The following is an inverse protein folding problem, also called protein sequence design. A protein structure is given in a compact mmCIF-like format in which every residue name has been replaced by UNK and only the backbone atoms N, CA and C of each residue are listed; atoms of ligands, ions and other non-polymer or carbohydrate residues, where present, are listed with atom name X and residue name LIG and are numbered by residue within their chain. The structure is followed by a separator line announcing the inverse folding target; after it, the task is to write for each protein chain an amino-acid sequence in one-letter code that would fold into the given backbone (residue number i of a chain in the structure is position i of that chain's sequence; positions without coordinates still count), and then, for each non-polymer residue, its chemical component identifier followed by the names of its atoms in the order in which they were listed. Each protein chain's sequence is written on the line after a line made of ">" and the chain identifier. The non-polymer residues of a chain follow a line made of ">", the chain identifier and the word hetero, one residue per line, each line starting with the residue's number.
data_IF_002488108450
#
_entry.id   IF_002488108450
#
_cell.length_a   1.000
_cell.length_b   1.000
_cell.length_c   1.000
_cell.angle_alpha   90.00
_cell.angle_beta   90.00
_cell.angle_gamma   90.00
#
_symmetry.space_group_name_H-M   'P 1'
#
loop_
_entity.id
_entity.type
_entity.pdbx_description
1 polymer ?
#
# COMPACT_ATOMS: atom_id res chain seq x y z
N UNK A 1 -8.52 72.85 2.94
CA UNK A 1 -8.66 72.72 2.04
C UNK A 1 -8.35 70.85 1.48
N UNK A 2 -9.73 70.66 1.50
CA UNK A 2 -9.92 69.14 0.90
C UNK A 2 -9.09 69.11 -0.43
N UNK A 3 -8.81 68.11 -0.84
CA UNK A 3 -8.73 67.44 -2.20
C UNK A 3 -9.10 65.91 -2.09
N UNK A 4 -10.23 65.94 -2.85
CA UNK A 4 -11.12 64.40 -3.04
C UNK A 4 -10.40 63.27 -3.59
N UNK A 5 -10.58 62.20 -2.95
CA UNK A 5 -10.29 60.84 -3.74
C UNK A 5 -11.07 60.64 -3.82
N UNK A 6 -10.58 60.43 -5.49
CA UNK A 6 -11.90 59.50 -6.27
C UNK A 6 -11.67 57.62 -6.47
N UNK A 7 -12.89 57.16 -5.88
CA UNK A 7 -12.42 55.67 -5.96
C UNK A 7 -13.09 55.37 -7.28
N UNK A 8 -12.10 54.80 -8.53
CA UNK A 8 -12.65 53.91 -9.32
C UNK A 8 -12.84 52.81 -9.06
N UNK A 9 -14.39 52.27 -9.46
CA UNK A 9 -15.13 51.01 -9.31
C UNK A 9 -14.67 50.38 -10.17
N UNK A 10 -13.88 49.87 -10.83
CA UNK A 10 -13.88 48.80 -11.91
C UNK A 10 -14.62 47.80 -11.98
N UNK A 11 -15.58 47.94 -12.83
CA UNK A 11 -16.52 46.44 -12.84
C UNK A 11 -15.50 45.45 -13.87
N UNK A 12 -15.61 44.40 -13.29
CA UNK A 12 -15.12 43.25 -14.27
C UNK A 12 -16.26 42.49 -15.00
N UNK A 13 -17.19 42.60 -15.86
CA UNK A 13 -17.68 42.07 -16.74
C UNK A 13 -16.91 40.85 -17.25
N UNK A 14 -17.20 40.09 -16.78
CA UNK A 14 -16.65 38.26 -17.17
C UNK A 14 -17.40 38.28 -18.42
N UNK A 15 -17.05 38.18 -19.64
CA UNK A 15 -17.87 37.52 -21.01
C UNK A 15 -17.51 36.22 -21.39
N UNK A 16 -18.98 35.42 -20.90
CA UNK A 16 -18.52 33.93 -20.75
C UNK A 16 -19.25 33.71 -22.43
N UNK A 17 -18.05 33.61 -22.58
CA UNK A 17 -18.20 33.13 -24.36
C UNK A 17 -19.07 31.65 -24.00
N UNK A 18 -20.65 31.03 -24.47
CA UNK A 18 -20.94 30.16 -25.35
C UNK A 18 -20.63 29.67 -26.61
N UNK A 19 -19.66 28.86 -26.53
CA UNK A 19 -19.20 27.82 -27.46
C UNK A 19 -20.66 27.24 -27.91
N UNK A 20 -21.79 27.72 -28.73
CA UNK A 20 -22.53 26.85 -29.46
C UNK A 20 -21.80 26.19 -30.53
N UNK A 21 -21.95 24.45 -30.04
CA UNK A 21 -21.54 24.09 -30.70
C UNK A 21 -22.89 23.45 -31.84
N UNK A 22 -21.80 24.23 -33.10
CA UNK A 22 -23.13 23.64 -34.06
C UNK A 22 -23.33 21.91 -34.23
N UNK A 23 -24.13 21.90 -33.67
CA UNK A 23 -24.24 19.79 -33.91
C UNK A 23 -25.13 20.31 -35.53
N UNK A 24 -24.09 19.96 -36.48
CA UNK A 24 -24.31 19.20 -38.41
C UNK A 24 -25.36 18.11 -37.66
N UNK A 25 -26.66 18.14 -37.81
CA UNK A 25 -27.03 16.73 -37.99
C UNK A 25 -26.72 16.50 -39.24
N UNK A 26 -25.72 15.21 -38.67
CA UNK A 26 -25.55 14.35 -39.78
C UNK A 26 -26.74 13.32 -40.21
N UNK A 27 -28.04 13.71 -40.97
CA UNK A 27 -29.07 13.08 -41.48
C UNK A 27 -28.28 11.42 -41.46
N UNK A 28 -28.96 10.95 -40.36
CA UNK A 28 -28.75 9.18 -40.22
C UNK A 28 -28.52 8.66 -41.88
N UNK A 29 -27.53 7.96 -42.36
CA UNK A 29 -27.55 7.61 -43.41
C UNK A 29 -29.22 6.52 -43.56
N UNK A 30 -29.23 6.24 -44.55
CA UNK A 30 -30.97 5.26 -44.29
C UNK A 30 -30.02 3.63 -44.68
N UNK A 31 -31.17 3.51 -43.22
CA UNK A 31 -30.68 2.03 -43.00
C UNK A 31 -30.96 0.92 -43.69
N UNK A 32 -31.88 1.58 -44.80
CA UNK A 32 -32.32 0.48 -45.77
C UNK A 32 -32.40 1.04 -47.26
N UNK A 33 -32.33 -0.24 -47.77
CA UNK A 33 -32.37 0.16 -49.36
C UNK A 33 -33.46 -0.23 -49.79
N UNK A 34 -34.32 1.18 -50.54
CA UNK A 34 -35.71 1.05 -51.01
C UNK A 34 -35.79 0.56 -52.84
N UNK A 35 -36.19 0.04 -53.26
CA UNK A 35 -36.16 -0.65 -54.56
C UNK A 35 -37.57 -1.02 -55.00
N UNK A 36 -37.79 -0.74 -56.38
CA UNK A 36 -38.75 -1.01 -57.31
C UNK A 36 -38.47 -2.65 -57.85
N UNK A 37 -39.13 -3.79 -57.94
CA UNK A 37 -39.00 -4.91 -58.93
C UNK A 37 -40.33 -4.90 -59.87
N UNK A 38 -39.67 -4.47 -61.33
CA UNK A 38 -40.53 -4.65 -62.20
C UNK A 38 -41.39 -6.30 -62.21
N UNK A 39 -42.26 -6.63 -62.27
CA UNK A 39 -43.38 -8.14 -62.17
C UNK A 39 -43.07 -8.44 -63.51
N UNK A 40 -42.66 -7.98 -64.69
CA UNK A 40 -42.70 -8.41 -65.99
C UNK A 40 -41.26 -9.09 -66.12
N UNK A 41 -40.59 -8.33 -66.07
CA UNK A 41 -38.95 -8.51 -66.37
C UNK A 41 -38.07 -8.60 -65.40
N UNK A 42 -38.44 -8.92 -63.74
CA UNK A 42 -37.33 -9.02 -62.53
C UNK A 42 -36.74 -7.60 -62.27
N UNK A 43 -36.93 -6.74 -63.75
CA UNK A 43 -35.56 -5.79 -63.53
C UNK A 43 -35.92 -4.97 -61.79
N UNK A 44 -35.03 -4.50 -61.27
CA UNK A 44 -34.65 -3.71 -59.40
C UNK A 44 -34.29 -2.37 -60.00
N UNK A 45 -34.66 -1.67 -60.14
CA UNK A 45 -33.92 -0.23 -59.49
C UNK A 45 -34.44 0.73 -58.21
N UNK A 46 -33.25 1.35 -57.68
CA UNK A 46 -33.64 1.59 -56.27
C UNK A 46 -34.45 2.98 -56.63
N UNK A 47 -34.85 3.41 -55.51
CA UNK A 47 -35.85 4.42 -55.14
C UNK A 47 -35.26 4.69 -54.33
N UNK A 48 -36.15 6.43 -53.55
CA UNK A 48 -35.93 6.81 -52.60
C UNK A 48 -37.03 6.64 -51.07
N UNK A 49 -38.07 6.28 -51.90
CA UNK A 49 -39.27 6.04 -51.83
C UNK A 49 -40.19 4.75 -51.40
N UNK A 50 -40.89 4.00 -51.21
CA UNK A 50 -41.65 3.11 -51.58
C UNK A 50 -42.73 3.10 -52.22
N UNK A 51 -43.02 4.18 -52.17
CA UNK A 51 -43.86 4.89 -52.79
C UNK A 51 -43.97 5.50 -54.56
N UNK A 52 -42.51 5.34 -54.64
CA UNK A 52 -41.93 5.74 -55.83
C UNK A 52 -42.11 4.39 -56.87
N UNK A 53 -42.52 3.01 -56.25
CA UNK A 53 -42.70 1.75 -57.52
C UNK A 53 -44.32 2.53 -58.47
N UNK A 54 -43.79 2.12 -59.98
CA UNK A 54 -44.99 2.23 -60.72
C UNK A 54 -46.06 0.76 -60.43
N UNK A 55 -47.33 1.13 -61.31
CA UNK A 55 -48.12 -0.14 -60.51
C UNK A 55 -48.18 -1.26 -61.55
N UNK A 56 -46.65 -1.72 -62.09
CA UNK A 56 -46.44 -2.83 -62.97
C UNK A 56 -44.65 -3.05 -61.84
N UNK A 57 -44.95 -2.22 -60.88
CA UNK A 57 -43.68 -2.62 -59.98
C UNK A 57 -43.71 -3.29 -58.75
N UNK A 58 -43.15 -3.84 -58.04
CA UNK A 58 -43.43 -4.42 -56.43
C UNK A 58 -42.38 -3.84 -55.35
N UNK A 59 -42.81 -3.24 -54.53
CA UNK A 59 -41.87 -2.71 -53.82
C UNK A 59 -40.52 -3.91 -53.25
N UNK A 60 -39.54 -3.81 -53.10
CA UNK A 60 -38.53 -4.75 -52.13
C UNK A 60 -37.55 -3.64 -51.60
N UNK A 61 -37.52 -4.13 -50.10
CA UNK A 61 -36.48 -3.54 -49.27
C UNK A 61 -35.66 -4.43 -48.86
N UNK A 62 -34.37 -4.21 -48.14
CA UNK A 62 -33.53 -4.92 -47.44
C UNK A 62 -32.22 -3.78 -47.05
N UNK A 63 -31.58 -4.40 -45.58
CA UNK A 63 -30.95 -3.44 -44.97
C UNK A 63 -29.46 -3.60 -45.28
N UNK A 64 -29.22 -2.52 -45.35
CA UNK A 64 -27.78 -2.09 -46.00
C UNK A 64 -26.45 -2.53 -45.34
N UNK A 65 -26.62 -3.11 -43.89
CA UNK A 65 -26.12 -3.82 -42.75
C UNK A 65 -26.84 -4.91 -42.71
N UNK A 66 -26.19 -6.10 -42.57
CA UNK A 66 -26.70 -7.22 -42.41
C UNK A 66 -26.74 -7.55 -40.87
N UNK A 67 -27.40 -8.36 -39.93
CA UNK A 67 -27.86 -8.60 -38.61
C UNK A 67 -26.20 -8.79 -37.97
N UNK A 68 -25.96 -8.00 -36.71
CA UNK A 68 -24.65 -8.45 -35.93
C UNK A 68 -24.91 -10.14 -35.76
N UNK A 69 -23.36 -10.25 -35.58
CA UNK A 69 -23.18 -11.87 -35.76
C UNK A 69 -23.68 -12.18 -34.16
N UNK A 70 -23.85 -13.24 -33.59
CA UNK A 70 -23.90 -14.03 -32.72
C UNK A 70 -23.25 -13.58 -31.13
N UNK A 71 -23.17 -12.81 -30.04
CA UNK A 71 -22.42 -12.68 -28.89
C UNK A 71 -21.34 -13.70 -29.01
N UNK A 72 -19.81 -13.40 -28.96
CA UNK A 72 -18.98 -14.83 -28.76
C UNK A 72 -19.73 -15.61 -27.14
N UNK A 73 -18.72 -16.56 -27.29
CA UNK A 73 -19.01 -17.14 -25.72
C UNK A 73 -18.52 -16.58 -24.66
N UNK A 74 -19.24 -16.93 -23.67
CA UNK A 74 -19.03 -15.97 -22.27
C UNK A 74 -17.27 -16.75 -22.16
N UNK A 75 -16.50 -15.77 -21.44
CA UNK A 75 -15.16 -16.48 -21.66
C UNK A 75 -15.29 -17.28 -20.48
N UNK A 76 -14.24 -18.37 -20.13
CA UNK A 76 -13.89 -19.01 -18.46
C UNK A 76 -14.36 -18.51 -17.51
N UNK A 77 -15.19 -19.03 -16.67
CA UNK A 77 -15.16 -18.79 -15.31
C UNK A 77 -13.03 -18.18 -14.76
N UNK A 78 -13.33 -17.48 -14.00
CA UNK A 78 -11.88 -16.84 -13.59
C UNK A 78 -11.28 -18.15 -12.52
N UNK A 79 -9.92 -18.41 -12.32
CA UNK A 79 -9.53 -19.08 -11.63
C UNK A 79 -10.45 -18.59 -9.91
N UNK A 80 -10.63 -19.47 -9.03
CA UNK A 80 -10.78 -19.42 -7.78
C UNK A 80 -9.43 -18.33 -6.91
N UNK A 81 -10.34 -17.31 -6.35
CA UNK A 81 -9.57 -16.67 -5.67
C UNK A 81 -8.59 -17.00 -4.91
N UNK A 82 -7.30 -16.75 -4.28
CA UNK A 82 -6.93 -17.03 -3.26
C UNK A 82 -7.63 -17.71 -2.30
N UNK A 83 -6.75 -19.20 -1.58
CA UNK A 83 -7.17 -19.27 -0.34
C UNK A 83 -7.10 -17.95 0.90
N UNK A 84 -7.72 -17.48 1.40
CA UNK A 84 -7.82 -16.91 2.25
C UNK A 84 -6.34 -17.07 3.18
N UNK A 85 -6.17 -15.98 3.73
CA UNK A 85 -5.08 -16.40 5.12
C UNK A 85 -5.43 -17.15 6.03
N UNK A 86 -4.46 -17.61 6.80
CA UNK A 86 -4.45 -18.83 7.91
C UNK A 86 -4.95 -18.04 8.65
N UNK A 87 -6.21 -17.73 9.65
CA UNK A 87 -6.37 -16.82 10.79
C UNK A 87 -5.01 -17.62 11.49
N UNK A 88 -4.87 -15.91 11.59
CA UNK A 88 -3.66 -15.94 13.10
C UNK A 88 -3.99 -16.68 13.96
N UNK A 89 -3.65 -17.78 14.34
CA UNK A 89 -4.20 -18.87 15.72
C UNK A 89 -3.23 -17.95 16.42
N UNK A 90 -3.52 -18.57 17.87
CA UNK A 90 -3.04 -17.95 19.08
C UNK A 90 -1.67 -18.76 19.10
N UNK A 91 -0.47 -18.05 18.72
CA UNK A 91 0.94 -18.20 19.04
C UNK A 91 1.46 -19.31 19.74
N UNK A 92 1.18 -18.80 21.27
CA UNK A 92 1.59 -18.57 22.70
C UNK A 92 0.01 -18.49 23.25
N UNK A 93 0.22 -19.38 24.45
CA UNK A 93 -1.04 -19.13 25.50
C UNK A 93 -0.94 -17.31 26.00
N UNK A 94 0.25 -16.74 26.08
CA UNK A 94 0.58 -15.55 26.72
C UNK A 94 -0.69 -14.60 25.83
N UNK A 95 -0.32 -15.08 24.68
CA UNK A 95 -1.03 -14.29 23.46
C UNK A 95 -2.88 -13.97 23.77
N UNK A 96 -2.94 -14.67 25.06
CA UNK A 96 -4.27 -14.92 25.87
C UNK A 96 -4.38 -13.75 26.58
N UNK A 97 -3.57 -13.16 27.20
CA UNK A 97 -3.42 -12.33 28.28
C UNK A 97 -4.46 -10.75 27.83
N UNK A 98 -5.03 -10.77 28.59
CA UNK A 98 -5.53 -8.96 28.17
C UNK A 98 -7.06 -8.85 27.51
N UNK A 99 -6.82 -10.38 26.84
CA UNK A 99 -8.21 -10.76 26.17
C UNK A 99 -9.55 -10.92 27.15
N UNK A 100 -10.93 -10.00 26.48
CA UNK A 100 -12.17 -10.11 26.90
C UNK A 100 -12.47 -11.18 27.35
N UNK A 101 -12.68 -12.02 28.95
CA UNK A 101 -13.91 -12.68 28.94
C UNK A 101 -14.75 -11.92 30.36
N UNK A 102 -15.38 -13.33 30.37
CA UNK A 102 -16.32 -12.84 31.44
C UNK A 102 -16.54 -14.24 32.56
N UNK A 103 -16.34 -13.44 34.06
CA UNK A 103 -16.76 -13.86 35.07
C UNK A 103 -17.56 -15.17 35.53
N UNK A 104 -17.04 -15.98 36.26
CA UNK A 104 -18.51 -16.83 36.83
C UNK A 104 -19.69 -16.35 36.32
N UNK A 105 -19.82 -15.56 37.40
CA UNK A 105 -21.07 -14.15 38.16
C UNK A 105 -21.89 -13.53 36.71
N UNK A 106 -20.82 -13.29 35.55
CA UNK A 106 -21.24 -12.80 34.42
C UNK A 106 -20.48 -11.25 34.09
N UNK A 107 -19.81 -11.06 35.26
CA UNK A 107 -18.93 -9.83 34.93
C UNK A 107 -18.06 -9.64 33.86
N UNK A 108 -17.99 -8.55 32.99
CA UNK A 108 -16.68 -8.24 32.13
C UNK A 108 -15.63 -8.19 33.07
N UNK A 109 -14.61 -8.96 32.01
CA UNK A 109 -13.12 -8.82 32.60
C UNK A 109 -11.78 -9.22 31.69
N UNK A 110 -11.17 -9.36 31.96
CA UNK A 110 -10.02 -9.69 30.82
C UNK A 110 -8.89 -11.12 31.58
N UNK A 111 -8.47 -11.93 30.49
CA UNK A 111 -8.04 -13.32 30.92
C UNK A 111 -6.61 -13.16 31.64
N UNK A 112 -5.95 -13.22 32.71
CA UNK A 112 -4.48 -12.66 33.34
C UNK A 112 -4.17 -14.68 32.98
N UNK A 113 -2.70 -14.88 32.75
CA UNK A 113 -2.25 -15.96 32.20
C UNK A 113 -1.24 -16.11 33.40
N UNK A 114 -1.16 -16.93 34.25
CA UNK A 114 -0.11 -17.62 35.57
C UNK A 114 0.47 -18.20 35.01
N UNK A 115 1.29 -18.95 35.79
CA UNK A 115 2.03 -19.94 35.93
C UNK A 115 2.44 -20.68 37.28
N UNK A 116 2.36 -21.34 37.99
CA UNK A 116 2.79 -21.92 39.07
C UNK A 116 4.14 -22.52 38.96
N UNK A 117 4.74 -23.03 40.05
CA UNK A 117 5.76 -23.70 40.63
C UNK A 117 5.74 -25.23 40.04
N UNK A 118 4.80 -25.52 39.36
CA UNK A 118 4.60 -27.18 39.14
C UNK A 118 4.72 -27.25 37.63
N UNK A 119 4.86 -25.97 36.56
CA UNK A 119 4.37 -25.75 35.03
C UNK A 119 3.09 -25.67 34.67
N UNK A 120 2.62 -25.72 35.60
CA UNK A 120 1.16 -25.35 34.89
C UNK A 120 0.54 -24.17 35.05
N UNK A 121 0.29 -23.75 33.58
CA UNK A 121 -0.41 -22.54 32.82
C UNK A 121 -1.87 -22.32 33.68
N UNK A 122 -1.94 -21.23 33.86
CA UNK A 122 -3.27 -21.00 34.78
C UNK A 122 -4.35 -19.57 33.86
N UNK A 123 -5.29 -19.90 33.32
CA UNK A 123 -6.14 -18.99 33.04
C UNK A 123 -7.22 -18.38 33.89
N UNK A 124 -6.95 -17.31 34.13
CA UNK A 124 -8.05 -16.46 35.34
C UNK A 124 -8.70 -15.64 34.07
N UNK A 125 -10.43 -15.11 34.96
CA UNK A 125 -10.43 -13.95 34.21
C UNK A 125 -10.92 -13.24 35.55
N UNK A 126 -10.32 -12.06 35.43
CA UNK A 126 -10.12 -11.11 36.28
C UNK A 126 -11.37 -10.00 36.69
N UNK A 127 -12.38 -10.08 37.39
CA UNK A 127 -13.20 -9.04 37.26
C UNK A 127 -12.88 -7.53 38.10
N UNK A 128 -12.72 -6.72 36.79
CA UNK A 128 -12.27 -5.19 37.86
C UNK A 128 -11.06 -4.44 38.22
N UNK A 129 -11.10 -3.39 37.64
CA UNK A 129 -10.41 -2.02 38.00
C UNK A 129 -8.82 -2.67 37.61
N UNK A 130 -8.32 -2.42 36.09
CA UNK A 130 -7.35 -1.87 35.94
C UNK A 130 -8.43 -1.48 34.35
N UNK A 131 -8.34 -0.66 33.40
CA UNK A 131 -8.20 -0.21 32.25
C UNK A 131 -7.85 -1.46 31.43
N UNK A 132 -8.52 -1.95 30.72
CA UNK A 132 -8.38 -2.89 29.84
C UNK A 132 -6.90 -2.81 29.50
N UNK A 133 -5.85 -3.86 28.89
CA UNK A 133 -4.82 -3.38 28.48
C UNK A 133 -5.17 -3.00 26.64
N UNK A 134 -4.49 -2.33 26.34
CA UNK A 134 -5.71 -1.92 24.98
C UNK A 134 -5.82 -2.83 24.26
N UNK A 135 -6.74 -3.39 23.52
CA UNK A 135 -7.38 -4.50 22.87
C UNK A 135 -6.29 -4.64 21.54
N UNK A 136 -5.40 -4.23 21.51
CA UNK A 136 -4.47 -4.18 20.15
C UNK A 136 -2.97 -4.59 20.29
N UNK A 137 -2.85 -4.91 19.13
CA UNK A 137 -1.01 -5.32 19.19
C UNK A 137 -0.40 -4.58 19.41
N UNK A 138 1.04 -4.18 19.88
CA UNK A 138 1.61 -3.46 18.79
C UNK A 138 2.36 -4.02 17.85
N UNK A 139 2.94 -3.52 16.80
CA UNK A 139 4.00 -3.56 15.65
C UNK A 139 4.68 -2.75 15.06
N UNK A 140 6.21 -3.23 16.00
CA UNK A 140 7.00 -2.75 15.50
C UNK A 140 8.15 -2.71 14.28
N UNK A 141 7.72 -2.04 13.37
CA UNK A 141 8.67 -2.23 11.86
C UNK A 141 9.55 -1.04 11.69
N UNK A 142 10.98 -1.34 11.02
CA UNK A 142 11.77 -0.28 10.24
C UNK A 142 10.63 0.20 9.15
N UNK A 143 10.91 1.76 9.04
CA UNK A 143 9.96 2.74 8.04
C UNK A 143 10.80 3.17 7.57
N UNK A 144 11.82 3.74 7.57
CA UNK A 144 12.55 4.74 6.49
C UNK A 144 13.90 4.86 7.15
N UNK A 145 15.25 4.96 6.12
CA UNK A 145 16.26 4.47 6.56
C UNK A 145 17.00 5.52 5.47
N UNK A 146 18.01 6.15 6.07
CA UNK A 146 18.74 7.12 5.57
C UNK A 146 20.19 6.41 5.49
N UNK A 147 21.21 6.47 5.17
CA UNK A 147 22.18 5.83 4.84
C UNK A 147 23.51 6.06 4.11
N UNK A 148 22.78 6.61 2.61
CA UNK A 148 24.17 7.29 2.09
C UNK A 148 23.89 8.11 1.24
N UNK A 149 24.34 9.60 2.24
CA UNK A 149 23.98 10.81 2.25
C UNK A 149 25.38 11.55 1.29
N UNK A 150 24.35 12.59 0.20
CA UNK A 150 25.04 13.38 -0.61
C UNK A 150 25.94 13.89 0.28
N UNK A 151 27.60 13.57 -0.66
CA UNK A 151 28.76 14.56 -0.13
C UNK A 151 29.54 13.93 1.31
N UNK A 152 29.31 14.29 2.50
CA UNK A 152 30.03 13.73 3.35
C UNK A 152 28.88 12.62 4.39
N UNK A 153 29.05 11.37 4.49
CA UNK A 153 28.18 10.46 4.66
C UNK A 153 28.32 10.72 6.21
N UNK A 154 27.58 11.22 7.00
CA UNK A 154 27.34 11.65 8.38
C UNK A 154 25.79 12.10 8.42
N UNK A 155 25.18 11.93 9.78
CA UNK A 155 23.82 12.04 10.14
C UNK A 155 22.84 11.23 9.16
N UNK A 156 22.90 10.01 9.10
CA UNK A 156 22.04 9.26 8.54
C UNK A 156 20.92 9.17 9.85
N UNK A 157 20.07 8.06 9.62
CA UNK A 157 18.90 7.65 10.18
C UNK A 157 18.35 6.78 10.23
N UNK A 158 17.59 6.03 11.34
CA UNK A 158 16.76 4.66 10.92
C UNK A 158 15.59 5.14 11.65
N UNK A 159 13.92 5.30 10.90
CA UNK A 159 12.46 5.09 11.50
C UNK A 159 12.14 3.75 11.85
N UNK A 160 11.08 3.78 13.50
CA UNK A 160 10.87 2.89 13.75
C UNK A 160 9.46 3.23 13.36
N UNK A 161 8.39 2.44 13.39
CA UNK A 161 7.06 2.66 13.68
C UNK A 161 6.31 1.66 14.15
N UNK A 162 5.42 2.72 15.16
CA UNK A 162 4.27 1.57 15.51
C UNK A 162 3.16 1.45 14.13
N UNK A 163 2.58 0.16 13.83
CA UNK A 163 2.05 -0.10 12.84
C UNK A 163 0.52 -1.15 13.89
N UNK A 164 1.10 -1.06 15.29
CA UNK A 164 0.27 -1.80 15.97
C UNK A 164 -1.33 -0.91 16.25
N UNK A 165 -1.86 -1.24 16.84
CA UNK A 165 -3.49 -0.58 17.54
C UNK A 165 -3.02 -0.18 18.78
N UNK A 166 -2.01 -0.92 19.55
CA UNK A 166 -1.32 -0.20 20.94
C UNK A 166 -0.13 0.09 20.85
N UNK A 167 -0.15 0.76 22.35
CA UNK A 167 1.11 1.08 22.43
C UNK A 167 2.33 0.28 22.45
N UNK A 168 3.63 0.22 22.30
CA UNK A 168 4.86 -0.81 22.40
C UNK A 168 5.49 -0.52 23.60
N UNK A 169 5.90 -1.22 24.23
CA UNK A 169 6.98 -1.52 25.07
C UNK A 169 8.43 -0.91 24.47
N UNK A 170 9.39 0.05 24.36
CA UNK A 170 10.76 0.06 23.87
C UNK A 170 11.65 -0.68 24.74
N UNK A 171 11.82 -1.34 25.96
CA UNK A 171 12.54 -2.00 26.38
C UNK A 171 12.54 -3.53 25.92
N UNK A 172 13.54 -3.51 26.26
CA UNK A 172 14.19 -4.77 25.52
C UNK A 172 14.16 -4.58 24.06
N UNK A 173 13.89 -3.53 23.57
CA UNK A 173 14.16 -3.82 21.87
C UNK A 173 15.18 -3.12 21.46
N UNK A 174 15.84 -3.96 20.73
CA UNK A 174 17.19 -3.41 19.71
C UNK A 174 17.25 -2.93 18.35
N UNK A 175 17.56 -1.87 18.08
CA UNK A 175 18.25 -1.72 16.61
C UNK A 175 19.81 -1.89 16.59
N UNK A 176 19.81 -3.00 15.34
CA UNK A 176 21.06 -3.76 15.35
C UNK A 176 21.47 -3.54 13.56
N UNK A 177 23.16 -3.18 13.87
CA UNK A 177 23.70 -2.74 12.53
C UNK A 177 24.43 -3.40 12.60
N UNK A 178 24.24 -4.28 10.76
CA UNK A 178 24.90 -5.75 10.66
C UNK A 178 25.53 -5.44 9.25
N UNK A 179 26.96 -5.53 9.71
CA UNK A 179 27.62 -5.97 8.05
C UNK A 179 27.89 -7.25 7.52
N UNK A 180 27.35 -7.04 6.05
CA UNK A 180 27.25 -8.14 5.33
C UNK A 180 28.10 -8.79 4.71
N UNK A 181 28.97 -7.87 4.99
CA UNK A 181 30.46 -8.71 4.31
C UNK A 181 31.15 -9.49 5.16
N UNK A 182 30.70 -9.99 6.76
CA UNK A 182 31.26 -11.14 7.24
C UNK A 182 29.74 -11.59 7.94
N UNK A 183 28.61 -10.51 8.06
CA UNK A 183 27.59 -11.26 8.82
C UNK A 183 27.38 -10.75 10.14
N UNK A 184 28.60 -9.81 10.85
CA UNK A 184 28.45 -9.49 12.43
C UNK A 184 27.79 -8.42 12.47
N UNK A 185 27.18 -8.11 13.77
CA UNK A 185 26.89 -6.99 14.51
C UNK A 185 27.98 -5.71 14.40
N UNK A 186 28.46 -4.79 13.75
CA UNK A 186 29.09 -3.65 14.35
C UNK A 186 28.31 -2.72 15.32
N UNK A 187 27.01 -2.02 14.83
CA UNK A 187 26.32 -1.24 16.08
C UNK A 187 24.99 -1.37 16.89
N UNK A 188 24.45 -1.15 18.01
CA UNK A 188 23.57 -1.19 18.30
C UNK A 188 23.09 0.06 19.11
N UNK A 189 21.97 0.39 18.91
CA UNK A 189 21.11 0.98 19.39
C UNK A 189 19.82 0.62 20.46
N UNK A 190 19.98 0.38 21.81
CA UNK A 190 19.28 -0.18 23.30
C UNK A 190 17.90 1.18 22.67
N UNK A 191 16.98 0.54 22.71
CA UNK A 191 15.47 1.12 22.91
C UNK A 191 15.14 1.24 24.25
N UNK A 192 14.62 2.52 24.52
CA UNK A 192 13.75 2.36 25.97
C UNK A 192 12.44 3.31 25.92
N UNK A 193 11.42 3.29 26.73
CA UNK A 193 10.08 3.79 26.51
C UNK A 193 9.10 2.93 25.92
N UNK A 194 8.18 3.92 25.44
CA UNK A 194 6.88 3.60 24.84
C UNK A 194 6.33 4.27 23.51
N UNK A 195 6.47 3.58 22.60
CA UNK A 195 5.62 4.14 21.18
C UNK A 195 4.44 4.03 20.79
N UNK A 196 3.66 5.24 21.30
CA UNK A 196 1.81 5.13 20.70
C UNK A 196 2.00 4.20 19.86
N UNK A 197 0.50 3.66 19.76
CA UNK A 197 0.18 3.34 18.68
C UNK A 197 -0.06 4.15 17.21
N UNK A 198 0.46 3.66 16.29
CA UNK A 198 0.53 4.80 15.00
C UNK A 198 1.84 5.57 15.05
N UNK A 199 2.71 6.25 15.95
CA UNK A 199 3.90 6.73 16.44
C UNK A 199 4.75 6.30 15.40
N UNK A 200 5.96 7.48 15.58
CA UNK A 200 6.86 6.88 14.83
C UNK A 200 8.50 7.13 15.92
N UNK A 201 9.93 6.89 16.01
CA UNK A 201 10.32 7.05 16.32
C UNK A 201 11.61 7.02 15.01
N UNK A 202 12.16 8.15 15.64
CA UNK A 202 13.38 8.52 14.63
C UNK A 202 14.38 8.35 15.66
N UNK A 203 15.65 7.37 15.23
CA UNK A 203 16.78 6.88 15.87
C UNK A 203 17.98 7.09 15.40
N UNK A 204 18.84 8.43 16.12
CA UNK A 204 20.03 8.92 15.45
C UNK A 204 21.31 7.72 15.87
N UNK A 205 21.31 6.93 14.00
CA UNK A 205 22.52 6.03 13.70
C UNK A 205 22.69 6.45 12.26
N UNK A 206 24.03 6.15 12.13
CA UNK A 206 24.57 6.29 10.95
C UNK A 206 24.83 5.03 10.31
N UNK A 207 24.14 4.00 9.50
CA UNK A 207 23.81 3.00 9.09
C UNK A 207 25.28 2.61 8.13
N UNK A 208 25.86 1.82 7.65
CA UNK A 208 26.95 1.69 6.73
C UNK A 208 26.29 1.37 5.55
N UNK A 209 27.13 2.22 4.27
CA UNK A 209 26.32 2.18 2.77
C UNK A 209 27.64 0.78 1.77
N UNK A 210 27.94 0.16 2.55
CA UNK A 210 28.73 -1.16 2.19
C UNK A 210 27.69 -2.18 1.41
N UNK A 211 28.21 -2.73 0.98
CA UNK A 211 27.53 -3.62 -0.04
C UNK A 211 27.41 -5.30 0.12
N UNK A 212 26.85 -6.02 0.79
CA UNK A 212 25.61 -5.60 1.55
C UNK A 212 25.76 -5.64 2.91
N UNK A 213 24.64 -4.35 3.31
CA UNK A 213 24.72 -4.31 4.79
C UNK A 213 22.88 -4.01 5.05
N UNK A 214 23.03 -4.10 6.63
CA UNK A 214 21.51 -4.49 6.73
C UNK A 214 21.20 -4.03 8.37
N UNK A 215 19.87 -4.03 8.35
CA UNK A 215 19.87 -4.06 9.84
C UNK A 215 18.24 -4.77 10.17
N UNK A 216 18.69 -5.08 11.70
CA UNK A 216 17.63 -5.79 12.30
C UNK A 216 16.91 -5.22 13.41
N UNK A 217 15.61 -5.52 13.69
CA UNK A 217 14.42 -4.63 15.01
C UNK A 217 14.54 -6.60 15.68
N UNK A 218 15.24 -5.90 17.27
CA UNK A 218 15.22 -7.65 17.56
C UNK A 218 14.75 -7.51 18.82
N UNK A 219 14.19 -7.95 19.49
CA UNK A 219 13.55 -7.87 21.06
C UNK A 219 15.03 -8.90 21.68
N UNK A 220 15.40 -8.10 22.11
CA UNK A 220 16.52 -8.77 23.24
C UNK A 220 16.31 -9.55 24.15
N UNK A 221 14.73 -9.32 24.95
CA UNK A 221 14.21 -10.77 26.28
C UNK A 221 13.66 -12.13 25.72
N UNK A 222 13.77 -12.06 24.32
CA UNK A 222 12.79 -13.21 24.16
C UNK A 222 13.73 -13.42 22.86
N UNK A 223 15.32 -13.02 22.29
CA UNK A 223 15.57 -13.27 21.22
C UNK A 223 15.28 -13.07 20.33
N UNK A 224 14.04 -12.81 19.17
CA UNK A 224 12.98 -12.81 18.19
C UNK A 224 13.33 -11.18 17.70
N UNK A 225 13.48 -11.61 16.08
CA UNK A 225 13.94 -10.78 15.26
C UNK A 225 12.35 -10.22 15.07
N UNK A 226 11.94 -8.79 15.32
CA UNK A 226 11.01 -8.47 14.98
C UNK A 226 10.81 -7.55 13.53
N UNK A 227 11.86 -7.17 12.64
CA UNK A 227 11.46 -6.52 11.61
C UNK A 227 13.58 -6.24 11.01
N UNK A 228 13.26 -6.70 9.91
CA UNK A 228 14.80 -6.24 9.42
C UNK A 228 14.95 -5.83 7.86
N UNK A 229 15.69 -5.30 7.47
CA UNK A 229 16.22 -4.73 6.15
C UNK A 229 17.53 -5.33 5.86
N UNK A 230 17.85 -6.10 4.77
CA UNK A 230 19.26 -6.05 3.94
C UNK A 230 18.98 -5.40 3.21
N UNK A 231 20.11 -4.74 2.30
CA UNK A 231 19.92 -3.78 1.30
C UNK A 231 21.12 -3.62 0.27
N UNK A 232 21.39 -3.37 -0.56
CA UNK A 232 22.05 -3.52 -1.51
C UNK A 232 22.85 -5.11 -1.18
N UNK A 233 21.94 -6.01 -0.92
CA UNK A 233 22.69 -7.36 -1.37
C UNK A 233 21.82 -8.10 -0.38
N UNK A 234 21.54 -9.54 -0.50
CA UNK A 234 20.83 -9.93 0.92
C UNK A 234 21.92 -10.49 1.74
N UNK A 235 21.55 -10.04 2.80
CA UNK A 235 22.24 -11.18 4.25
C UNK A 235 21.48 -12.04 4.89
N UNK A 236 21.54 -13.64 4.67
CA UNK A 236 21.06 -14.38 5.08
C UNK A 236 21.93 -15.45 6.46
N UNK A 237 22.90 -14.46 6.75
CA UNK A 237 23.00 -14.93 8.55
C UNK A 237 23.90 -13.75 8.93
N UNK A 238 22.99 -13.07 9.37
CA UNK A 238 23.30 -11.93 10.80
C UNK A 238 23.32 -12.80 11.83
N UNK A 239 24.40 -12.35 12.54
CA UNK A 239 24.86 -13.02 13.72
C UNK A 239 24.81 -11.35 14.79
N UNK A 240 23.70 -11.55 15.69
CA UNK A 240 24.00 -10.37 16.76
C UNK A 240 23.57 -11.04 17.66
N UNK A 241 24.47 -10.86 18.79
CA UNK A 241 24.85 -11.35 20.45
C UNK A 241 24.98 -12.98 20.22
N UNK A 242 23.62 -13.72 20.15
CA UNK A 242 24.01 -15.27 20.59
C UNK A 242 23.20 -15.93 19.52
N UNK A 243 22.26 -14.92 18.82
CA UNK A 243 21.00 -15.11 17.60
C UNK A 243 21.67 -15.35 16.07
N UNK A 244 21.69 -16.05 15.19
CA UNK A 244 21.65 -15.87 13.84
C UNK A 244 20.19 -15.55 13.32
N UNK A 245 20.44 -14.26 12.47
CA UNK A 245 18.81 -14.48 11.91
C UNK A 245 19.06 -14.40 10.23
N UNK A 246 18.11 -14.30 9.30
CA UNK A 246 18.19 -13.90 8.09
C UNK A 246 17.09 -12.96 7.74
N UNK A 247 18.26 -11.94 7.36
CA UNK A 247 17.54 -10.47 7.60
C UNK A 247 16.72 -10.00 5.55
N UNK A 248 17.06 -11.44 4.79
CA UNK A 248 16.13 -10.66 3.71
C UNK A 248 14.71 -11.27 3.97
N UNK A 249 13.77 -10.14 3.91
CA UNK A 249 12.63 -10.52 3.82
C UNK A 249 11.68 -11.11 2.27
N UNK A 250 11.28 -11.76 2.35
CA UNK A 250 10.59 -12.52 1.10
C UNK A 250 11.47 -12.33 -0.04
N UNK A 251 10.91 -11.06 -0.96
CA UNK A 251 12.07 -11.38 -2.37
C UNK A 251 13.39 -10.18 -1.91
N UNK A 252 14.32 -10.46 -2.31
CA UNK A 252 15.54 -9.39 -2.24
C UNK A 252 15.28 -7.97 -2.28
N UNK A 253 15.52 -6.82 -1.63
CA UNK A 253 15.33 -5.37 -2.31
C UNK A 253 16.31 -5.17 -3.54
N UNK A 254 15.39 -4.85 -4.70
CA UNK A 254 16.57 -4.22 -5.78
C UNK A 254 16.86 -3.57 -6.21
N UNK A 255 18.31 -3.82 -6.22
CA UNK A 255 19.55 -2.72 -5.98
C UNK A 255 19.20 -1.35 -6.60
N UNK A 256 18.31 -1.12 -7.52
CA UNK A 256 18.40 0.04 -7.81
C UNK A 256 17.22 0.72 -7.38
N UNK A 257 16.66 0.18 -6.00
CA UNK A 257 15.94 0.92 -4.54
C UNK A 257 17.11 1.39 -4.22
N UNK A 258 18.37 1.24 -4.20
CA UNK A 258 19.37 1.51 -3.09
C UNK A 258 19.64 2.97 -3.19
N UNK A 259 20.00 3.38 -1.82
CA UNK A 259 20.41 4.69 -1.56
C UNK A 259 21.82 5.47 -2.17
N UNK A 260 21.82 6.71 -2.53
CA UNK A 260 23.28 6.62 -2.84
C UNK A 260 23.79 8.05 -2.34
N UNK A 261 24.92 8.71 -2.84
CA UNK A 261 25.89 9.85 -2.19
C UNK A 261 25.29 10.80 -3.40
N UNK A 262 24.88 10.59 -4.63
CA UNK A 262 24.81 11.24 -5.38
C UNK A 262 23.57 11.66 -5.70
N UNK A 263 22.18 10.85 -4.99
CA UNK A 263 20.88 11.54 -5.36
C UNK A 263 20.36 11.46 -3.32
N UNK A 264 19.89 12.41 -3.23
CA UNK A 264 19.17 12.91 -2.08
C UNK A 264 17.90 12.01 -1.93
N UNK A 265 17.94 11.20 -0.68
CA UNK A 265 16.42 10.47 -0.38
C UNK A 265 17.22 9.67 0.45
N UNK A 266 16.04 8.88 0.87
CA UNK A 266 15.72 7.56 1.88
C UNK A 266 15.43 6.38 0.92
N UNK A 267 15.46 5.28 1.74
CA UNK A 267 15.02 4.21 1.67
C UNK A 267 13.31 4.24 2.68
N UNK A 268 12.30 3.95 2.38
CA UNK A 268 10.91 4.02 3.08
C UNK A 268 10.34 3.49 2.57
N UNK A 269 9.39 2.60 3.42
CA UNK A 269 8.24 1.79 3.13
C UNK A 269 7.17 2.58 2.50
N UNK A 270 6.80 2.12 1.32
CA UNK A 270 5.65 2.48 0.16
C UNK A 270 4.44 2.06 0.22
N UNK A 271 3.13 1.58 0.75
CA UNK A 271 2.59 2.67 1.54
C UNK A 271 3.49 2.60 3.17
N UNK A 272 3.37 3.74 3.30
CA UNK A 272 3.95 4.33 4.68
C UNK A 272 3.66 3.20 5.85
N UNK A 273 4.69 2.44 6.65
CA UNK A 273 4.38 1.19 7.58
C UNK A 273 3.63 0.14 6.77
N UNK A 274 3.74 -0.20 5.92
CA UNK A 274 3.16 -1.25 5.38
C UNK A 274 4.41 -2.36 5.46
N UNK A 275 4.60 -3.57 6.21
CA UNK A 275 5.17 -4.82 6.12
C UNK A 275 4.44 -5.86 5.44
N UNK A 276 5.13 -6.12 4.40
CA UNK A 276 4.49 -7.72 4.15
C UNK A 276 5.41 -9.05 4.21
N UNK A 277 6.35 -8.83 4.45
CA UNK A 277 7.46 -9.48 4.50
C UNK A 277 8.31 -9.55 3.50
N UNK A 278 8.46 -8.77 2.50
CA UNK A 278 8.98 -8.86 1.49
C UNK A 278 9.22 -7.32 0.47
N UNK A 279 10.35 -7.36 1.04
CA UNK A 279 11.37 -6.15 0.67
C UNK A 279 11.44 -5.55 -0.69
N UNK A 280 11.05 -6.44 -1.46
CA UNK A 280 11.30 -6.10 -3.27
C UNK A 280 9.52 -5.19 -2.91
N UNK A 281 8.67 -5.23 -2.53
CA UNK A 281 7.01 -5.20 -2.40
C UNK A 281 6.84 -4.21 -1.47
N UNK A 282 7.83 -3.93 -0.21
CA UNK A 282 7.39 -2.83 0.78
C UNK A 282 8.26 -1.58 0.46
N UNK A 283 9.77 -1.52 0.39
CA UNK A 283 10.62 -0.40 -0.33
C UNK A 283 10.29 0.14 -1.09
N UNK A 284 10.93 0.99 -1.30
CA UNK A 284 11.20 2.33 -2.48
C UNK A 284 12.29 3.12 -2.22
N UNK A 285 13.20 3.73 -2.59
CA UNK A 285 13.78 5.01 -2.73
C UNK A 285 12.93 6.37 -2.99
N UNK A 286 12.90 6.93 -2.04
CA UNK A 286 11.68 8.23 -2.26
C UNK A 286 13.24 9.38 -1.89
N UNK A 287 13.23 10.15 -2.86
CA UNK A 287 13.91 11.67 -3.17
C UNK A 287 13.21 13.12 -1.98
N UNK A 288 12.96 12.48 -0.94
CA UNK A 288 12.20 13.44 0.45
C UNK A 288 12.16 12.84 1.65
N UNK A 289 13.26 12.42 2.15
CA UNK A 289 13.04 11.83 3.82
C UNK A 289 12.10 12.42 4.25
N UNK A 290 11.53 12.02 5.37
CA UNK A 290 10.23 12.30 5.90
C UNK A 290 10.20 12.00 7.26
N UNK A 291 11.60 11.85 8.20
CA UNK A 291 11.48 11.68 9.59
C UNK A 291 10.35 12.15 10.08
N UNK A 292 9.94 11.32 11.41
CA UNK A 292 9.28 11.73 12.55
C UNK A 292 7.36 11.93 11.51
N UNK A 293 7.64 11.66 10.30
CA UNK A 293 6.39 12.35 9.66
C UNK A 293 6.04 10.68 8.65
N UNK A 294 4.78 10.88 7.41
CA UNK A 294 4.28 9.62 6.82
C UNK A 294 5.45 10.00 5.41
N UNK A 295 5.53 8.57 5.02
CA UNK A 295 6.51 8.09 4.10
C UNK A 295 5.89 9.02 2.64
N UNK A 296 6.59 9.33 1.66
CA UNK A 296 5.96 9.97 0.26
C UNK A 296 6.66 9.20 -0.66
N UNK A 297 6.40 9.07 -1.90
CA UNK A 297 6.76 8.51 -2.89
C UNK A 297 6.48 9.18 -3.91
N UNK A 298 8.44 9.41 -4.15
CA UNK A 298 8.92 10.40 -4.89
C UNK A 298 9.70 9.44 -6.02
N UNK A 299 9.44 9.90 -7.15
CA UNK A 299 10.41 9.31 -8.14
C UNK A 299 11.77 9.32 -8.04
N UNK A 300 12.88 8.99 -8.17
CA UNK A 300 14.23 8.86 -8.48
C UNK A 300 14.34 9.37 -9.40
N UNK A 301 15.52 10.91 -9.54
CA UNK A 301 15.51 11.25 -10.57
C UNK A 301 16.42 10.51 -12.19
#
# INVERSE_FOLDING_TARGET
>A
MNPHTIALVGAATAMLLSAAALATAAGDAPTTIEACRNTRHGLVRIVFSANACKSNETHVSWDVEGPAGPAGPAGPVGPPGPKGDSGSGISSVDALAGTACKTFDGANGHVEVGSTATDLITLTCESGGSTPPPTGNSRLVINEVDYDQVGADTGGFVEIANTGTAAATLDGIALVLVNGGDGSEYGRKTLTGTLAAGAKLVVDVDPQNGAPDGLALVNTTSDTLLDALSYEGPIHTATTDTKTFDLVEGTVLPVDVADSNTDEGTLARIPDGTDTNNAATDWSFTTTPTPGAANVKTAKP
#
